data_IF_519129243635
#
_entry.id   IF_519129243635
#
_cell.length_a   1.000
_cell.length_b   1.000
_cell.length_c   1.000
_cell.angle_alpha   90.00
_cell.angle_beta   90.00
_cell.angle_gamma   90.00
#
_symmetry.space_group_name_H-M   'P 1'
#
loop_
_entity.id
_entity.type
_entity.pdbx_description
1 polymer ?
#
# COMPACT_ATOMS: atom_id res chain seq x y z
N UNK A 1 -14.68 15.41 4.61
CA UNK A 1 -15.34 14.28 3.93
C UNK A 1 -15.80 13.06 4.45
N UNK A 2 -17.24 12.52 3.93
CA UNK A 2 -17.76 11.47 4.90
C UNK A 2 -16.87 10.15 5.18
N UNK A 3 -15.86 10.32 5.39
CA UNK A 3 -15.10 9.26 5.63
C UNK A 3 -15.20 8.33 7.27
N UNK A 4 -15.97 9.16 7.98
CA UNK A 4 -16.30 8.52 9.57
C UNK A 4 -17.56 7.85 9.01
N UNK A 5 -18.50 8.29 7.88
CA UNK A 5 -19.87 7.62 7.59
C UNK A 5 -19.62 6.09 7.07
N UNK A 6 -18.42 5.85 5.81
CA UNK A 6 -17.72 4.71 5.31
C UNK A 6 -17.33 3.93 6.27
N UNK A 7 -16.82 4.50 7.16
CA UNK A 7 -15.95 3.79 8.23
C UNK A 7 -17.04 2.85 9.18
N UNK A 8 -18.25 3.24 9.51
CA UNK A 8 -19.46 2.87 10.35
C UNK A 8 -20.03 1.90 9.09
N UNK A 9 -20.01 2.34 8.03
CA UNK A 9 -20.91 1.28 7.18
C UNK A 9 -19.90 0.07 6.90
N UNK A 10 -18.80 0.17 6.57
CA UNK A 10 -17.52 -1.34 6.66
C UNK A 10 -17.55 -1.67 8.35
N UNK A 11 -17.49 -1.21 9.29
CA UNK A 11 -18.16 -1.83 10.49
C UNK A 11 -18.93 -2.74 10.47
N UNK A 12 -20.20 -1.78 10.52
CA UNK A 12 -21.67 -2.85 9.92
C UNK A 12 -21.65 -3.82 9.23
N UNK A 13 -21.01 -3.93 7.60
CA UNK A 13 -20.53 -4.83 6.95
C UNK A 13 -20.16 -6.09 7.87
N UNK A 14 -18.82 -6.04 8.29
CA UNK A 14 -18.05 -7.05 9.18
C UNK A 14 -18.52 -7.54 10.31
N UNK A 15 -19.92 -6.63 11.21
CA UNK A 15 -20.75 -7.26 11.73
C UNK A 15 -21.81 -8.86 10.71
N UNK A 16 -22.16 -8.13 10.05
CA UNK A 16 -22.43 -9.23 9.41
C UNK A 16 -22.10 -10.91 8.54
N UNK A 17 -21.08 -9.75 7.97
CA UNK A 17 -19.70 -10.94 7.40
C UNK A 17 -18.47 -10.09 8.07
N UNK A 18 -17.84 -11.00 9.40
CA UNK A 18 -16.45 -10.79 10.05
C UNK A 18 -15.06 -10.90 8.79
N UNK A 19 -15.12 -12.25 8.27
CA UNK A 19 -14.14 -12.43 7.00
C UNK A 19 -14.62 -12.45 6.19
N UNK A 20 -15.50 -10.98 5.74
CA UNK A 20 -15.44 -10.74 4.03
C UNK A 20 -13.83 -9.68 4.37
N UNK A 21 -13.14 -10.75 3.12
CA UNK A 21 -11.51 -10.17 2.84
C UNK A 21 -11.27 -8.55 2.12
N UNK A 22 -12.32 -8.49 1.51
CA UNK A 22 -12.28 -7.12 0.74
C UNK A 22 -12.39 -5.53 1.85
N UNK A 23 -13.78 -5.84 2.75
CA UNK A 23 -14.24 -5.27 3.47
C UNK A 23 -13.33 -4.68 4.38
N UNK A 24 -12.10 -5.97 4.89
CA UNK A 24 -11.65 -6.05 5.85
C UNK A 24 -10.32 -4.83 5.26
N UNK A 25 -9.92 -5.02 3.82
CA UNK A 25 -8.68 -4.66 3.32
C UNK A 25 -9.34 -2.94 3.10
N UNK A 26 -10.25 -2.82 2.45
CA UNK A 26 -11.15 -1.08 1.93
C UNK A 26 -11.14 -0.62 3.64
N UNK A 27 -11.18 -1.10 4.72
CA UNK A 27 -11.43 -0.65 5.77
C UNK A 27 -10.29 -0.30 6.54
N UNK A 28 -9.02 -1.03 6.40
CA UNK A 28 -7.97 -0.54 6.76
C UNK A 28 -6.99 0.73 6.08
N UNK A 29 -7.02 0.27 4.80
CA UNK A 29 -7.15 1.42 3.68
C UNK A 29 -7.33 2.81 4.17
N UNK A 30 -8.65 2.96 4.77
CA UNK A 30 -9.53 4.29 4.79
C UNK A 30 -9.21 4.76 6.10
N UNK A 31 -9.13 3.63 7.16
CA UNK A 31 -8.18 4.07 8.35
C UNK A 31 -7.33 4.54 8.31
N UNK A 32 -6.06 4.09 7.63
CA UNK A 32 -4.78 4.76 7.51
C UNK A 32 -4.65 5.90 6.49
N UNK A 33 -5.23 6.25 5.71
CA UNK A 33 -4.82 7.14 4.43
C UNK A 33 -6.05 7.94 4.91
N UNK A 34 -6.97 8.00 4.96
CA UNK A 34 -7.75 9.09 5.01
C UNK A 34 -8.44 9.48 6.29
N UNK A 35 -8.19 8.44 7.28
CA UNK A 35 -8.74 8.98 8.66
C UNK A 35 -7.65 9.14 9.71
N UNK A 36 -6.11 8.73 9.27
CA UNK A 36 -4.97 8.88 9.71
C UNK A 36 -4.59 8.09 11.05
N UNK A 37 -5.70 6.71 11.19
CA UNK A 37 -5.91 5.67 12.24
C UNK A 37 -4.59 4.54 11.68
N UNK A 38 -3.42 4.91 11.53
CA UNK A 38 -2.99 3.42 10.61
C UNK A 38 -2.57 2.06 11.75
N UNK A 39 -2.74 2.43 13.14
CA UNK A 39 -2.67 1.34 14.35
C UNK A 39 -3.59 0.40 14.28
N UNK A 40 -5.00 1.51 14.42
CA UNK A 40 -6.49 0.64 14.12
C UNK A 40 -6.82 0.05 12.32
N UNK A 41 -6.11 0.44 11.56
CA UNK A 41 -6.01 0.04 10.08
C UNK A 41 -5.30 -1.25 10.06
N UNK A 42 -4.37 -1.71 10.65
CA UNK A 42 -3.05 -2.81 10.73
C UNK A 42 -3.84 -4.08 11.11
N UNK A 43 -4.62 -3.92 12.10
CA UNK A 43 -5.58 -5.06 12.49
C UNK A 43 -6.18 -5.71 11.24
N UNK A 44 -6.98 -4.96 10.50
CA UNK A 44 -7.90 -4.97 9.53
C UNK A 44 -7.45 -5.79 8.36
N UNK A 45 -6.00 -4.74 8.22
CA UNK A 45 -4.97 -5.50 7.03
C UNK A 45 -4.59 -6.73 7.29
N UNK A 46 -3.92 -6.96 8.69
CA UNK A 46 -3.19 -8.06 8.55
C UNK A 46 -4.55 -9.55 8.45
N UNK A 47 -5.54 -9.19 9.07
CA UNK A 47 -6.56 -10.06 8.94
C UNK A 47 -7.41 -10.72 7.83
N UNK A 48 -7.39 -9.72 7.08
CA UNK A 48 -7.41 -9.85 5.61
C UNK A 48 -6.07 -10.46 4.71
N UNK A 49 -5.11 -10.19 4.77
CA UNK A 49 -4.11 -10.67 4.56
C UNK A 49 -4.10 -12.45 5.25
N UNK A 50 -4.44 -12.80 6.07
CA UNK A 50 -4.24 -14.22 6.78
C UNK A 50 -5.20 -15.14 6.17
N UNK A 51 -6.74 -14.44 6.40
CA UNK A 51 -7.70 -14.80 5.59
C UNK A 51 -7.83 -15.45 3.63
N UNK A 52 -6.77 -14.74 2.94
CA UNK A 52 -6.52 -14.38 1.87
C UNK A 52 -5.31 -15.22 1.62
N UNK A 53 -4.65 -15.69 2.65
CA UNK A 53 -3.21 -16.73 2.49
C UNK A 53 -4.17 -17.94 2.57
N UNK A 54 -4.89 -18.15 3.71
CA UNK A 54 -5.89 -19.57 4.25
C UNK A 54 -6.01 -20.24 2.74
N UNK A 55 -5.90 -21.06 2.19
CA UNK A 55 -6.28 -22.06 0.88
C UNK A 55 -8.22 -22.52 0.88
N UNK A 56 -8.57 -22.61 2.36
CA UNK A 56 -10.15 -22.73 2.51
C UNK A 56 -10.77 -21.34 2.05
N UNK A 57 -10.30 -19.93 2.65
CA UNK A 57 -10.76 -18.80 2.84
C UNK A 57 -10.16 -18.17 1.69
N UNK A 58 -9.35 -17.90 0.73
CA UNK A 58 -8.61 -17.50 -0.22
C UNK A 58 -9.38 -17.04 -0.99
N UNK A 59 -10.26 -17.91 -1.65
CA UNK A 59 -11.32 -17.70 -3.13
C UNK A 59 -10.10 -16.87 -3.90
N UNK A 60 -11.21 -15.97 -4.43
CA UNK A 60 -9.75 -15.04 -5.52
C UNK A 60 -9.17 -14.04 -4.99
N UNK A 61 -9.08 -14.09 -3.64
CA UNK A 61 -7.75 -13.12 -3.40
C UNK A 61 -6.28 -13.72 -2.63
N UNK A 62 -6.32 -14.95 -3.06
CA UNK A 62 -4.91 -15.97 -3.19
C UNK A 62 -3.85 -15.27 -4.06
N UNK A 63 -2.91 -14.45 -3.03
CA UNK A 63 -2.09 -14.00 -3.75
C UNK A 63 -2.24 -12.44 -4.38
N UNK A 64 -3.22 -11.83 -4.20
CA UNK A 64 -3.62 -10.74 -4.45
C UNK A 64 -2.80 -9.15 -4.11
N UNK A 65 -2.10 -8.89 -5.49
CA UNK A 65 -1.09 -7.68 -4.92
C UNK A 65 -1.84 -6.60 -4.10
N UNK A 66 -3.31 -6.19 -4.51
CA UNK A 66 -3.93 -5.23 -3.36
C UNK A 66 -3.84 -5.14 -1.65
N UNK A 67 -4.21 -6.57 -1.62
CA UNK A 67 -4.29 -6.42 -0.16
C UNK A 67 -2.35 -6.69 0.24
N UNK A 68 -2.02 -7.07 -0.26
CA UNK A 68 -0.71 -7.21 0.21
C UNK A 68 0.38 -5.32 0.12
N UNK A 69 -0.22 -4.72 -1.24
CA UNK A 69 0.22 -3.44 -1.07
C UNK A 69 -0.67 -2.81 0.54
N UNK A 70 -1.92 -2.87 0.66
CA UNK A 70 -2.14 -2.25 1.78
C UNK A 70 -1.63 -2.67 3.08
N UNK A 71 -1.22 -4.17 3.35
CA UNK A 71 -0.63 -4.33 4.64
C UNK A 71 0.97 -3.69 4.30
N UNK A 72 1.66 -3.78 3.43
CA UNK A 72 3.13 -3.07 3.53
C UNK A 72 2.76 -1.68 3.59
N UNK A 73 1.92 -0.84 3.23
CA UNK A 73 2.05 0.26 3.28
C UNK A 73 1.68 0.48 5.18
N UNK A 74 0.49 0.28 5.78
CA UNK A 74 0.17 0.05 7.14
C UNK A 74 1.47 -0.33 7.93
N UNK A 75 2.15 -1.05 7.51
CA UNK A 75 3.52 -1.75 8.49
C UNK A 75 4.45 -0.91 8.40
N UNK A 76 4.83 0.27 7.37
CA UNK A 76 5.25 1.29 6.99
C UNK A 76 5.02 2.55 7.85
N UNK A 77 3.83 2.73 7.99
CA UNK A 77 3.17 3.51 8.79
C UNK A 77 2.97 3.11 10.14
N UNK A 78 2.80 2.01 11.05
CA UNK A 78 3.26 1.66 12.00
C UNK A 78 4.53 1.26 12.39
N UNK A 79 5.53 1.36 11.76
CA UNK A 79 6.90 1.26 12.54
C UNK A 79 7.42 0.19 11.81
N UNK A 80 7.01 -1.16 11.27
CA UNK A 80 7.69 -2.04 10.90
C UNK A 80 7.95 -1.75 9.17
N UNK A 81 9.48 -1.62 9.75
CA UNK A 81 9.96 -0.89 8.09
C UNK A 81 9.99 -2.68 6.92
N UNK A 82 10.86 -3.56 8.07
CA UNK A 82 11.08 -4.51 7.80
C UNK A 82 9.88 -5.36 6.58
N UNK A 83 8.85 -5.65 7.50
CA UNK A 83 7.55 -6.60 6.59
C UNK A 83 7.25 -5.50 6.36
N UNK A 84 7.00 -3.80 5.67
CA UNK A 84 6.20 -3.48 5.20
C UNK A 84 7.66 -3.81 3.44
N UNK A 85 8.91 -3.89 3.40
CA UNK A 85 9.15 -4.29 2.41
C UNK A 85 8.83 -5.61 2.03
N UNK A 86 8.82 -6.54 2.77
CA UNK A 86 8.27 -7.86 2.56
C UNK A 86 7.20 -8.01 1.95
N UNK A 87 6.26 -7.24 2.30
CA UNK A 87 5.04 -7.61 1.71
C UNK A 87 4.85 -6.63 0.11
N UNK A 88 5.75 -5.39 0.14
CA UNK A 88 5.44 -4.83 -0.81
C UNK A 88 5.92 -5.38 -2.06
N UNK A 89 7.16 -6.07 -2.01
CA UNK A 89 7.72 -6.80 -2.57
C UNK A 89 7.02 -7.87 -3.07
N UNK A 90 6.13 -8.61 -2.28
CA UNK A 90 5.40 -9.77 -2.71
C UNK A 90 3.96 -9.13 -3.57
N UNK A 91 3.39 -7.95 -3.22
CA UNK A 91 2.81 -7.02 -4.32
C UNK A 91 3.41 -6.75 -5.45
N UNK A 92 4.67 -6.23 -5.44
CA UNK A 92 4.87 -6.27 -6.91
C UNK A 92 5.63 -7.13 -7.67
N UNK A 93 5.80 -8.57 -7.00
CA UNK A 93 5.86 -10.09 -8.04
C UNK A 93 4.35 -9.95 -8.18
N UNK A 94 3.46 -10.44 -7.74
CA UNK A 94 2.12 -10.64 -7.85
C UNK A 94 1.19 -10.06 -9.10
N UNK A 95 1.57 -8.61 -9.21
CA UNK A 95 1.17 -7.91 -9.91
C UNK A 95 1.51 -6.70 -10.36
N UNK A 96 1.14 -6.13 -11.15
CA UNK A 96 1.37 -4.42 -11.79
C UNK A 96 1.11 -3.45 -11.18
N UNK A 97 1.02 -3.51 -9.85
CA UNK A 97 -0.02 -2.47 -9.14
C UNK A 97 0.79 -1.03 -8.89
N UNK A 98 0.55 -0.11 -9.82
CA UNK A 98 1.48 1.15 -9.38
C UNK A 98 1.55 1.86 -7.73
N UNK A 99 0.90 1.88 -7.32
CA UNK A 99 1.06 2.23 -5.84
C UNK A 99 1.90 1.23 -5.51
N UNK A 100 2.04 0.04 -5.51
CA UNK A 100 2.85 -0.88 -4.37
C UNK A 100 4.48 -0.67 -4.81
N UNK A 101 4.58 -0.39 -5.93
CA UNK A 101 5.65 0.46 -6.10
C UNK A 101 5.86 1.81 -5.49
N UNK A 102 5.25 2.69 -5.63
CA UNK A 102 5.21 4.04 -5.06
C UNK A 102 5.38 3.73 -3.38
N UNK A 103 5.29 2.92 -3.16
CA UNK A 103 5.29 2.68 -1.24
C UNK A 103 6.78 1.82 -0.95
N UNK A 104 6.57 0.85 -2.22
CA UNK A 104 8.23 0.73 -1.49
C UNK A 104 9.28 1.42 -1.84
N UNK A 105 8.78 2.21 -2.76
CA UNK A 105 10.13 3.63 -3.34
C UNK A 105 10.22 4.05 -2.13
N UNK A 106 9.22 4.53 -1.55
CA UNK A 106 9.05 5.30 0.28
C UNK A 106 10.20 4.84 0.98
N UNK A 107 9.86 3.14 1.50
CA UNK A 107 10.01 2.26 2.54
C UNK A 107 11.64 2.07 2.02
N UNK A 108 11.94 1.75 0.79
CA UNK A 108 13.54 2.09 0.72
C UNK A 108 14.25 3.20 0.44
N UNK A 109 13.73 4.33 0.18
CA UNK A 109 14.17 5.43 0.79
C UNK A 109 14.89 5.10 2.05
N UNK A 110 13.91 5.13 2.96
CA UNK A 110 13.77 5.33 4.47
C UNK A 110 14.71 4.10 4.74
N UNK A 111 15.47 3.04 4.22
CA UNK A 111 16.13 2.51 4.61
C UNK A 111 17.39 2.98 4.00
N UNK A 112 17.68 3.66 2.83
CA UNK A 112 18.73 4.42 2.51
C UNK A 112 19.35 3.59 1.66
N UNK A 113 18.15 2.68 0.50
CA UNK A 113 18.24 2.44 -0.37
C UNK A 113 17.64 2.75 -1.83
N UNK A 114 18.94 3.93 -2.04
CA UNK A 114 18.50 5.29 -2.83
C UNK A 114 17.80 4.63 -4.30
N UNK A 115 19.23 3.86 -4.72
CA UNK A 115 19.05 3.58 -5.87
C UNK A 115 17.62 2.50 -6.71
N UNK A 116 17.62 1.86 -5.64
CA UNK A 116 16.61 0.85 -5.71
C UNK A 116 14.72 1.80 -5.78
N UNK A 117 14.95 2.67 -4.86
CA UNK A 117 14.02 3.54 -4.50
C UNK A 117 13.57 4.48 -5.54
N UNK A 118 14.37 4.89 -6.32
CA UNK A 118 14.46 5.95 -7.52
C UNK A 118 13.94 5.21 -8.53
N UNK A 119 14.51 3.52 -8.97
CA UNK A 119 13.90 2.70 -9.95
C UNK A 119 12.26 2.39 -9.54
N UNK A 120 12.49 1.93 -8.60
CA UNK A 120 10.83 1.84 -7.74
C UNK A 120 9.95 3.15 -8.40
N UNK A 121 10.15 4.47 -8.03
CA UNK A 121 9.33 5.18 -8.40
C UNK A 121 9.48 5.48 -10.02
N UNK A 122 10.41 5.11 -11.31
CA UNK A 122 10.18 5.20 -12.70
C UNK A 122 9.58 3.89 -12.96
N UNK A 123 9.23 3.18 -12.40
CA UNK A 123 8.14 2.27 -12.21
C UNK A 123 6.91 2.58 -11.87
N UNK A 124 6.67 3.02 -11.13
CA UNK A 124 5.34 3.52 -10.96
C UNK A 124 4.96 4.85 -11.32
N UNK A 125 5.37 5.57 -11.99
CA UNK A 125 5.51 6.25 -13.16
C UNK A 125 4.82 5.88 -14.45
N UNK A 126 5.93 4.97 -14.95
CA UNK A 126 5.48 3.82 -15.97
C UNK A 126 4.23 3.34 -15.79
N UNK A 127 3.88 2.70 -14.83
CA UNK A 127 2.19 2.34 -14.51
C UNK A 127 1.45 2.98 -14.40
N UNK A 128 1.68 4.08 -13.99
CA UNK A 128 0.26 4.98 -13.60
C UNK A 128 -0.03 5.23 -14.69
N UNK A 129 0.72 5.64 -15.79
CA UNK A 129 0.23 6.28 -17.08
C UNK A 129 -0.19 5.12 -18.12
N UNK A 130 0.52 4.09 -17.85
CA UNK A 130 -0.98 2.67 -18.94
C UNK A 130 -1.86 2.27 -18.08
N UNK A 131 -2.12 2.71 -16.81
CA UNK A 131 -3.45 2.95 -15.88
C UNK A 131 -4.05 3.83 -15.62
N UNK A 132 -4.15 5.06 -16.83
CA UNK A 132 -4.84 6.36 -16.59
C UNK A 132 -5.17 6.96 -15.48
N UNK A 133 -3.66 6.65 -14.72
CA UNK A 133 -3.95 7.29 -12.96
C UNK A 133 -2.75 8.43 -13.01
N UNK A 134 -3.56 9.67 -13.44
CA UNK A 134 -2.43 10.56 -13.70
C UNK A 134 -2.29 11.18 -12.14
N UNK A 135 -3.51 11.29 -11.20
CA UNK A 135 -2.88 11.26 -9.77
C UNK A 135 -1.92 11.05 -9.18
N UNK A 136 -1.55 9.49 -9.26
CA UNK A 136 -0.33 8.54 -9.05
C UNK A 136 1.17 9.28 -9.70
N UNK A 137 1.30 9.56 -10.78
CA UNK A 137 1.54 9.61 -11.76
C UNK A 137 2.52 10.82 -11.54
N UNK A 138 1.66 12.08 -11.37
CA UNK A 138 2.22 13.58 -10.73
C UNK A 138 3.06 13.34 -9.43
N UNK A 139 2.72 12.51 -8.94
CA UNK A 139 3.11 12.38 -7.17
C UNK A 139 4.47 11.42 -6.99
N UNK A 140 4.40 10.86 -8.02
CA UNK A 140 5.77 9.65 -8.03
C UNK A 140 6.66 10.91 -9.02
N UNK A 141 6.33 11.59 -9.96
CA UNK A 141 7.22 12.66 -10.53
C UNK A 141 7.78 13.34 -9.87
N UNK A 142 6.78 14.07 -8.64
CA UNK A 142 7.53 14.83 -8.01
C UNK A 142 8.82 14.54 -7.11
N UNK A 143 7.59 13.50 -6.43
CA UNK A 143 9.31 12.73 -5.72
C UNK A 143 9.97 12.33 -6.10
N UNK A 144 10.05 11.81 -7.12
CA UNK A 144 11.33 11.58 -7.67
C UNK A 144 12.39 12.72 -8.36
N UNK A 145 11.99 14.07 -8.90
CA UNK A 145 12.53 15.15 -8.76
C UNK A 145 13.04 15.16 -8.14
N UNK A 146 12.46 15.61 -6.58
CA UNK A 146 13.04 15.96 -5.18
C UNK A 146 13.99 15.20 -5.14
N UNK A 147 14.10 14.18 -4.93
CA UNK A 147 15.04 13.05 -4.65
C UNK A 147 16.58 13.53 -5.52
N UNK A 148 16.20 13.53 -7.14
CA UNK A 148 17.68 13.62 -7.77
C UNK A 148 17.95 14.96 -7.67
N UNK A 149 17.25 16.23 -7.16
CA UNK A 149 17.86 17.90 -7.27
C UNK A 149 18.48 17.79 -5.76
N UNK A 150 18.07 17.20 -4.90
CA UNK A 150 19.12 16.88 -4.03
C UNK A 150 20.86 16.04 -4.19
N UNK A 151 20.42 15.05 -4.79
CA UNK A 151 21.93 14.40 -5.07
C UNK A 151 22.74 15.04 -5.71
N UNK A 152 22.36 16.38 -6.34
CA UNK A 152 23.15 17.36 -7.75
C UNK A 152 23.84 17.98 -7.03
N UNK A 153 23.81 18.55 -5.56
CA UNK A 153 24.55 19.73 -4.67
C UNK A 153 25.54 19.08 -4.35
N UNK A 154 27.26 20.02 -4.52
CA UNK A 154 28.07 19.08 -3.96
C UNK A 154 28.42 20.29 -2.91
N UNK A 155 28.16 19.72 -1.88
CA UNK A 155 28.46 20.63 -0.99
C UNK A 155 30.20 21.26 -0.87
#
# INVERSE_FOLDING_TARGET
>A
GQYSVAEKYYKQALQINPDNVEVLNNLAYLLAVKLKHPHQGLSYAEKSNQLAANAQQAGPYAHDPNLLDTLGWLRYLTGDTEGAVSALERSTRYGSVSTAYYHLAIVRNKQGHRTEAEDDLRKAISLAQSQNNPKLQKKATALLSQWTAHAAKPG
#
